data_IF_817478392500
#
_entry.id   IF_817478392500
#
_cell.length_a   1.000
_cell.length_b   1.000
_cell.length_c   1.000
_cell.angle_alpha   90.00
_cell.angle_beta   90.00
_cell.angle_gamma   90.00
#
_symmetry.space_group_name_H-M   'P 1'
#
loop_
_entity.id
_entity.type
_entity.pdbx_description
1 polymer ?
#
# COMPACT_ATOMS: atom_id res chain seq x y z
N UNK A 1 7.57 -21.51 3.02
CA UNK A 1 7.23 -21.30 1.94
C UNK A 1 7.88 -21.07 0.83
N UNK A 2 7.75 -21.61 -0.18
CA UNK A 2 8.65 -21.47 -1.41
C UNK A 2 9.79 -19.97 -1.82
N UNK A 3 11.05 -20.28 -1.91
CA UNK A 3 11.29 -19.09 -2.80
C UNK A 3 10.71 -18.34 -3.98
N UNK A 4 10.00 -18.88 -4.71
CA UNK A 4 9.61 -18.67 -5.85
C UNK A 4 8.41 -17.51 -5.65
N UNK A 5 7.40 -18.20 -4.33
CA UNK A 5 6.16 -17.47 -4.31
C UNK A 5 6.52 -17.05 -3.31
N UNK A 6 7.45 -16.33 -2.58
CA UNK A 6 7.85 -14.96 -2.14
C UNK A 6 8.45 -13.74 -2.82
N UNK A 7 9.28 -14.46 -3.96
CA UNK A 7 9.57 -13.27 -4.89
C UNK A 7 8.57 -12.93 -5.31
N UNK A 8 7.70 -13.69 -6.47
CA UNK A 8 6.24 -13.36 -6.33
C UNK A 8 5.69 -12.39 -5.72
N UNK A 9 5.56 -12.58 -4.45
CA UNK A 9 4.33 -12.17 -3.76
C UNK A 9 5.12 -10.38 -3.73
N UNK A 10 6.57 -10.15 -3.34
CA UNK A 10 6.94 -8.72 -3.37
C UNK A 10 7.62 -8.42 -4.76
N UNK A 11 7.39 -9.07 -5.85
CA UNK A 11 6.96 -8.12 -6.66
C UNK A 11 5.82 -8.01 -7.15
N UNK A 12 4.40 -8.80 -6.83
CA UNK A 12 2.85 -8.25 -7.19
C UNK A 12 2.94 -7.13 -6.09
N UNK A 13 3.72 -6.90 -5.22
CA UNK A 13 3.36 -5.71 -4.40
C UNK A 13 3.95 -4.37 -4.70
N UNK A 14 4.92 -4.11 -5.80
CA UNK A 14 5.44 -3.44 -6.69
C UNK A 14 3.97 -2.57 -7.21
N UNK A 15 3.47 -2.84 -7.89
CA UNK A 15 2.43 -2.09 -8.73
C UNK A 15 1.29 -1.34 -7.24
N UNK A 16 1.38 -2.03 -6.60
CA UNK A 16 0.50 -1.92 -5.37
C UNK A 16 1.18 -0.43 -4.61
N UNK A 17 2.23 -0.74 -4.69
CA UNK A 17 3.17 0.79 -3.54
C UNK A 17 2.96 1.72 -4.49
N UNK A 18 3.42 1.17 -5.77
CA UNK A 18 3.38 2.39 -7.12
C UNK A 18 2.49 3.37 -6.90
N UNK A 19 1.07 3.03 -6.95
CA UNK A 19 -0.43 3.21 -7.04
C UNK A 19 -0.81 4.14 -5.83
N UNK A 20 0.16 3.74 -4.52
CA UNK A 20 -0.20 4.22 -3.14
C UNK A 20 0.65 5.51 -3.59
N UNK A 21 1.97 5.95 -3.88
CA UNK A 21 2.70 6.25 -4.24
C UNK A 21 1.98 7.96 -5.45
N UNK A 22 1.68 7.44 -6.00
CA UNK A 22 0.67 8.22 -7.41
C UNK A 22 -0.28 8.84 -6.98
N UNK A 23 -0.95 8.14 -5.53
CA UNK A 23 -1.98 9.13 -5.23
C UNK A 23 -1.90 10.04 -4.50
N UNK A 24 -0.85 9.86 -3.65
CA UNK A 24 -0.04 10.84 -2.85
C UNK A 24 0.40 11.73 -3.17
N UNK A 25 1.10 11.54 -4.14
CA UNK A 25 1.61 12.67 -4.92
C UNK A 25 -0.05 13.64 -5.68
N UNK A 26 -0.85 12.94 -6.38
CA UNK A 26 -2.09 13.64 -6.95
C UNK A 26 -2.43 14.20 -5.30
N UNK A 27 -2.90 14.32 -4.74
CA UNK A 27 -3.52 14.78 -3.36
C UNK A 27 -2.36 15.89 -2.90
N UNK A 28 -1.09 15.50 -3.04
CA UNK A 28 -0.47 17.12 -2.76
C UNK A 28 -0.29 18.16 -3.83
N UNK A 29 -0.33 17.54 -4.99
CA UNK A 29 -0.25 18.23 -6.12
C UNK A 29 -2.48 18.68 -6.00
N UNK A 30 -3.16 18.44 -5.63
CA UNK A 30 -4.22 19.51 -5.40
C UNK A 30 -4.03 20.18 -4.25
N UNK A 31 -3.61 19.69 -3.28
CA UNK A 31 -3.36 20.45 -3.00
C UNK A 31 -2.58 22.12 -2.61
N UNK A 32 -2.08 21.83 -3.22
CA UNK A 32 -1.13 22.93 -3.63
C UNK A 32 -1.73 23.70 -4.83
N UNK A 33 -2.39 23.15 -5.37
CA UNK A 33 -3.03 23.64 -6.43
C UNK A 33 -4.54 24.80 -6.12
N UNK A 34 -4.61 24.15 -5.40
CA UNK A 34 -6.59 25.03 -4.67
C UNK A 34 -7.13 24.35 -4.66
N UNK A 35 -7.08 23.15 -5.26
CA UNK A 35 -8.70 22.57 -6.03
C UNK A 35 -9.51 22.77 -4.58
N UNK A 36 -10.96 22.24 -5.11
CA UNK A 36 -12.07 22.03 -3.67
C UNK A 36 -11.12 21.41 -2.72
N UNK A 37 -11.81 21.52 -1.53
CA UNK A 37 -11.94 20.46 -0.42
C UNK A 37 -12.76 19.48 -0.47
N UNK A 38 -13.59 19.17 -1.12
CA UNK A 38 -14.01 17.92 -1.84
C UNK A 38 -13.60 16.73 -2.43
N UNK A 39 -12.29 17.81 -3.29
CA UNK A 39 -11.42 16.74 -4.12
C UNK A 39 -10.13 16.67 -3.79
N UNK A 40 -9.56 17.64 -3.09
CA UNK A 40 -8.87 17.23 -1.54
C UNK A 40 -8.89 15.87 -1.06
N UNK A 41 -10.16 16.27 -0.15
CA UNK A 41 -10.80 15.26 0.83
C UNK A 41 -10.41 13.74 -0.18
N UNK A 42 -11.08 13.31 -1.14
CA UNK A 42 -11.09 12.31 -2.35
C UNK A 42 -10.00 11.81 -2.12
N UNK A 43 -8.85 12.56 -2.58
CA UNK A 43 -7.47 12.18 -3.10
C UNK A 43 -6.68 11.54 -1.86
N UNK A 44 -7.12 12.96 -0.86
CA UNK A 44 -6.53 12.20 0.90
C UNK A 44 -7.24 10.60 1.03
N UNK A 45 -8.06 10.61 0.90
CA UNK A 45 -8.94 8.97 1.73
C UNK A 45 -8.33 8.28 0.65
N UNK A 46 -8.40 8.09 -1.04
CA UNK A 46 -7.41 7.55 -1.65
C UNK A 46 -6.51 6.96 -1.43
N UNK A 47 -5.41 8.31 -0.86
CA UNK A 47 -4.10 7.31 -0.71
C UNK A 47 -3.83 7.31 0.89
N UNK A 48 -4.48 7.73 1.71
CA UNK A 48 -4.84 6.64 2.78
C UNK A 48 -5.04 5.17 2.82
N UNK A 49 -6.36 4.76 1.91
CA UNK A 49 -6.90 3.40 1.51
C UNK A 49 -5.20 2.70 1.22
N UNK A 50 -4.95 3.09 -0.25
CA UNK A 50 -3.89 2.47 -0.62
C UNK A 50 -2.72 2.17 0.56
N UNK A 51 -2.66 3.40 1.17
CA UNK A 51 -1.28 2.95 1.92
C UNK A 51 -1.48 1.68 2.72
N UNK A 52 -2.56 1.90 3.73
CA UNK A 52 -3.24 1.14 4.52
C UNK A 52 -3.17 -0.67 3.34
N UNK A 53 -3.76 -0.49 2.16
CA UNK A 53 -3.51 -2.17 1.61
C UNK A 53 -2.13 -2.26 1.47
N UNK A 54 -1.39 -1.46 1.04
CA UNK A 54 0.62 -1.70 0.88
C UNK A 54 0.87 -2.18 2.55
N UNK A 55 0.50 -1.26 3.53
CA UNK A 55 1.12 -2.36 5.02
C UNK A 55 0.41 -3.39 5.37
N UNK A 56 -1.11 -3.96 4.62
CA UNK A 56 -1.44 -4.86 4.72
C UNK A 56 -0.11 -6.21 4.20
N UNK A 57 -0.37 -5.67 2.93
CA UNK A 57 0.13 -6.91 2.09
C UNK A 57 2.17 -7.04 2.42
N UNK A 58 2.36 -5.98 3.01
CA UNK A 58 4.03 -6.14 3.37
C UNK A 58 3.70 -6.87 4.68
N UNK A 59 3.02 -7.17 5.29
CA UNK A 59 2.84 -7.51 7.33
C UNK A 59 2.41 -9.56 6.21
N UNK A 60 1.86 -9.88 5.19
CA UNK A 60 1.48 -10.52 4.74
C UNK A 60 2.78 -11.19 4.33
N UNK A 61 3.70 -10.41 3.72
CA UNK A 61 4.96 -11.09 2.61
C UNK A 61 6.12 -11.27 3.95
N UNK A 62 6.06 -10.43 5.35
CA UNK A 62 6.78 -10.51 5.94
C UNK A 62 6.26 -11.83 6.79
N UNK A 63 5.04 -12.09 7.23
CA UNK A 63 4.85 -13.26 7.57
C UNK A 63 5.24 -14.83 7.13
N UNK A 64 4.74 -14.63 5.58
CA UNK A 64 5.38 -15.85 4.91
C UNK A 64 6.84 -16.06 4.63
N UNK A 65 7.62 -14.77 4.65
CA UNK A 65 9.11 -15.29 4.73
C UNK A 65 9.70 -16.05 5.87
N UNK A 66 8.78 -15.28 7.20
CA UNK A 66 9.16 -16.05 8.72
C UNK A 66 8.54 -17.25 8.64
N UNK A 67 8.05 -17.78 7.70
CA UNK A 67 7.07 -18.77 7.93
C UNK A 67 5.83 -19.16 8.75
N UNK A 68 5.75 -20.18 9.11
CA UNK A 68 4.33 -20.78 9.80
C UNK A 68 4.47 -20.59 11.27
N UNK A 69 5.96 -19.88 11.35
CA UNK A 69 5.93 -19.91 13.09
C UNK A 69 5.47 -18.72 14.28
N UNK A 70 4.76 -17.62 12.86
CA UNK A 70 4.33 -16.72 13.61
C UNK A 70 3.08 -17.17 14.44
N UNK A 71 2.77 -15.86 15.57
CA UNK A 71 1.79 -15.93 16.11
C UNK A 71 0.40 -15.84 15.39
N UNK A 72 -0.83 -16.02 15.33
CA UNK A 72 -2.00 -15.13 14.82
C UNK A 72 -2.09 -13.91 15.28
N UNK A 73 -2.00 -12.88 14.24
CA UNK A 73 -2.62 -11.70 14.55
C UNK A 73 -4.07 -11.85 14.92
N UNK A 74 -4.77 -10.82 16.46
CA UNK A 74 -5.79 -11.25 17.16
C UNK A 74 -5.69 -9.74 17.39
#
# INVERSE_FOLDING_TARGET
VEKRTFIGMVEAGEPLIQQAVDAMRLYHEAEAAGEPTEEVERLRLLAESLFQAVSDYQLRVVAMARGKNLPPLH
#
